data_IF_708923739196
#
_entry.id   IF_708923739196
#
_cell.length_a   1.000
_cell.length_b   1.000
_cell.length_c   1.000
_cell.angle_alpha   90.00
_cell.angle_beta   90.00
_cell.angle_gamma   90.00
#
_symmetry.space_group_name_H-M   'P 1'
#
loop_
_entity.id
_entity.type
_entity.pdbx_description
1 polymer ?
#
# COMPACT_ATOMS: atom_id res chain seq x y z
N UNK A 1 -4.87 -15.07 14.62
CA UNK A 1 -3.81 -14.74 13.18
C UNK A 1 -4.66 -14.80 12.22
N UNK A 2 -4.56 -13.63 12.14
CA UNK A 2 -5.85 -12.80 10.67
C UNK A 2 -5.37 -13.44 9.64
N UNK A 3 -5.71 -13.90 8.18
CA UNK A 3 -5.58 -14.60 7.05
C UNK A 3 -4.69 -13.49 6.65
N UNK A 4 -5.05 -12.24 6.51
CA UNK A 4 -4.69 -11.14 5.58
C UNK A 4 -3.46 -10.60 5.96
N UNK A 5 -2.95 -10.88 7.53
CA UNK A 5 -1.99 -10.76 8.23
C UNK A 5 -0.65 -11.28 7.47
N UNK A 6 -1.04 -12.62 7.90
CA UNK A 6 -0.27 -13.48 7.19
C UNK A 6 0.48 -13.78 5.38
N UNK A 7 -0.33 -13.19 5.18
CA UNK A 7 -0.31 -13.06 3.29
C UNK A 7 0.53 -11.67 3.03
N UNK A 8 0.13 -10.60 4.44
CA UNK A 8 1.40 -9.43 4.17
C UNK A 8 2.99 -10.00 4.59
N UNK A 9 2.86 -10.63 5.62
CA UNK A 9 4.19 -11.35 6.21
C UNK A 9 5.12 -12.37 5.05
N UNK A 10 4.27 -13.04 4.48
CA UNK A 10 4.32 -13.86 2.94
C UNK A 10 4.83 -12.52 1.74
N UNK A 11 3.94 -11.75 1.96
CA UNK A 11 4.71 -10.55 0.81
C UNK A 11 5.87 -10.12 0.89
N UNK A 12 6.19 -9.36 2.26
CA UNK A 12 7.26 -8.47 2.31
C UNK A 12 8.26 -9.37 2.16
N UNK A 13 8.46 -11.00 3.24
CA UNK A 13 9.34 -11.68 2.55
C UNK A 13 9.54 -12.30 1.44
N UNK A 14 9.00 -12.33 0.44
CA UNK A 14 9.40 -11.97 -1.11
C UNK A 14 9.67 -11.07 -1.55
N UNK A 15 9.16 -9.67 -0.81
CA UNK A 15 10.20 -8.62 -1.44
C UNK A 15 11.98 -8.60 -0.93
N UNK A 16 11.88 -9.07 0.18
CA UNK A 16 13.24 -9.08 0.69
C UNK A 16 14.35 -9.87 0.03
N UNK A 17 13.41 -11.38 -0.43
CA UNK A 17 13.91 -12.00 -0.84
C UNK A 17 14.78 -11.63 -1.94
N UNK A 18 13.61 -10.87 -3.16
CA UNK A 18 13.84 -10.42 -4.47
C UNK A 18 15.13 -9.29 -3.85
N UNK A 19 15.57 -8.74 -3.01
CA UNK A 19 16.59 -7.13 -2.54
C UNK A 19 15.86 -6.35 -3.60
N UNK A 20 14.36 -6.33 -3.13
CA UNK A 20 13.56 -4.99 -3.88
C UNK A 20 13.48 -3.94 -3.81
N UNK A 21 13.97 -3.13 -4.22
CA UNK A 21 14.25 -1.68 -3.91
C UNK A 21 12.86 -0.74 -3.49
N UNK A 22 11.66 -1.16 -3.69
CA UNK A 22 10.34 -0.94 -3.32
C UNK A 22 9.98 -0.01 -1.87
N UNK A 23 9.63 1.07 -2.53
CA UNK A 23 9.91 1.70 -1.34
C UNK A 23 8.23 2.29 -0.85
N UNK A 24 8.16 3.40 0.00
CA UNK A 24 6.66 3.90 0.31
C UNK A 24 6.04 4.45 -0.93
N UNK A 25 6.67 5.51 -1.67
CA UNK A 25 6.50 6.06 -3.01
C UNK A 25 5.91 5.16 -3.66
N UNK A 26 6.86 3.92 -4.11
CA UNK A 26 5.70 2.94 -5.08
C UNK A 26 4.23 2.20 -4.41
N UNK A 27 4.34 2.39 -2.97
CA UNK A 27 3.28 1.40 -2.65
C UNK A 27 2.11 2.62 -2.63
N UNK A 28 2.38 3.50 -2.64
CA UNK A 28 1.17 4.50 -3.17
C UNK A 28 0.97 4.69 -4.06
N UNK A 29 1.64 4.64 -4.95
CA UNK A 29 1.56 4.53 -6.47
C UNK A 29 0.90 2.95 -6.98
N UNK A 30 0.75 2.40 -6.52
CA UNK A 30 0.21 1.22 -6.63
C UNK A 30 -1.02 0.92 -6.31
N UNK A 31 -1.12 1.42 -4.98
CA UNK A 31 -2.35 1.94 -3.83
C UNK A 31 -3.52 2.57 -5.14
N UNK A 32 -2.94 3.70 -5.26
CA UNK A 32 -3.67 4.98 -6.52
C UNK A 32 -4.04 4.35 -7.30
N UNK A 33 -2.94 3.45 -8.62
CA UNK A 33 -3.41 3.06 -9.52
C UNK A 33 -4.42 1.97 -9.38
N UNK A 34 -4.30 1.12 -8.46
CA UNK A 34 -5.30 -0.30 -8.19
C UNK A 34 -6.88 0.79 -8.18
N UNK A 35 -7.22 1.66 -6.77
CA UNK A 35 -7.76 2.58 -6.21
C UNK A 35 -8.89 3.07 -7.62
N UNK A 36 -8.01 3.75 -9.11
CA UNK A 36 -8.57 4.33 -10.22
C UNK A 36 -9.12 3.14 -10.84
N UNK A 37 -8.53 1.80 -11.01
CA UNK A 37 -9.09 0.93 -11.79
C UNK A 37 -10.26 0.44 -11.05
N UNK A 38 -10.40 -0.01 -9.76
CA UNK A 38 -11.35 -0.43 -9.25
C UNK A 38 -12.54 0.66 -8.58
N UNK A 39 -12.49 1.79 -9.34
CA UNK A 39 -13.33 2.76 -8.80
C UNK A 39 -14.99 2.55 -9.08
N UNK A 40 -15.33 1.88 -9.83
CA UNK A 40 -16.93 1.00 -10.05
C UNK A 40 -17.17 0.22 -9.22
N UNK A 41 -16.00 -0.31 -8.36
CA UNK A 41 -16.53 -1.21 -7.31
C UNK A 41 -16.56 -1.01 -5.33
N UNK A 42 -15.38 0.30 -5.69
CA UNK A 42 -15.51 0.91 -4.86
C UNK A 42 -16.55 1.76 -3.85
N UNK A 43 -17.31 0.99 -2.76
CA UNK A 43 -18.26 2.35 -2.23
C UNK A 43 -17.58 3.15 -1.43
N UNK A 44 -18.28 4.24 -0.92
CA UNK A 44 -17.58 5.27 -0.20
C UNK A 44 -17.13 5.44 1.12
N UNK A 45 -17.31 4.08 1.54
CA UNK A 45 -16.27 3.54 2.61
C UNK A 45 -15.14 3.12 3.07
N UNK A 46 -15.05 1.97 1.97
CA UNK A 46 -13.70 1.35 0.68
C UNK A 46 -12.92 2.69 0.77
N UNK A 47 -13.49 3.73 -0.27
CA UNK A 47 -12.54 5.20 -0.35
C UNK A 47 -12.07 5.49 1.28
N UNK A 48 -12.98 5.58 1.93
CA UNK A 48 -12.37 6.70 3.48
C UNK A 48 -11.45 5.66 3.85
N UNK A 49 -11.78 4.47 4.34
CA UNK A 49 -9.89 3.22 4.83
C UNK A 49 -9.37 3.34 3.76
N UNK A 50 -9.10 3.48 2.93
CA UNK A 50 -8.42 3.17 1.18
C UNK A 50 -6.89 5.02 1.41
N UNK A 51 -8.00 5.89 2.06
CA UNK A 51 -7.52 6.78 1.55
C UNK A 51 -7.04 7.13 2.97
N UNK A 52 -7.79 6.71 3.91
CA UNK A 52 -6.62 7.20 5.25
C UNK A 52 -5.00 6.25 5.18
N UNK A 53 -5.33 4.75 4.55
CA UNK A 53 -4.39 4.09 4.45
C UNK A 53 -2.76 4.59 3.53
N UNK A 54 -3.99 5.22 2.50
CA UNK A 54 -2.69 6.22 1.23
C UNK A 54 -2.48 7.52 2.15
N UNK A 55 -2.74 7.89 2.91
CA UNK A 55 -2.41 9.00 3.80
C UNK A 55 -1.24 8.60 4.51
N UNK A 56 -1.18 7.65 5.05
CA UNK A 56 -0.39 7.05 6.22
C UNK A 56 0.90 6.87 5.22
N UNK A 57 0.52 6.23 4.37
CA UNK A 57 1.67 5.68 3.13
C UNK A 57 2.46 6.73 3.00
N UNK A 58 1.85 8.22 2.46
CA UNK A 58 2.03 9.06 2.38
C UNK A 58 3.08 9.86 3.18
N UNK A 59 2.44 10.08 4.05
CA UNK A 59 2.66 10.86 5.15
C UNK A 59 4.19 10.69 5.25
N UNK A 60 4.47 8.86 6.07
CA UNK A 60 5.92 7.98 6.30
C UNK A 60 6.90 7.92 5.33
N UNK A 61 6.38 8.21 3.80
CA UNK A 61 7.21 8.51 2.66
C UNK A 61 7.99 9.88 2.78
N UNK A 62 7.43 10.95 2.94
CA UNK A 62 7.40 12.26 3.25
C UNK A 62 8.64 12.11 4.28
N UNK A 63 8.00 11.63 5.51
CA UNK A 63 9.11 11.78 6.78
C UNK A 63 10.76 11.05 6.21
N UNK A 64 10.52 10.09 5.45
CA UNK A 64 11.80 9.32 5.46
C UNK A 64 12.54 10.18 4.59
N UNK A 65 12.36 10.95 3.70
CA UNK A 65 12.85 11.76 2.92
C UNK A 65 12.37 11.20 1.74
N UNK A 66 11.62 11.44 0.53
CA UNK A 66 11.88 10.59 -0.86
C UNK A 66 12.97 10.85 -1.62
N UNK A 67 13.60 8.75 -1.91
CA UNK A 67 14.47 8.75 -1.68
C UNK A 67 15.00 9.43 -3.36
#
# INVERSE_FOLDING_TARGET
>A
MHPLIELFEQQAALLDLRKSAAGLDDAVCLLASWMYTAKDHLTDEDLAVLGELGGMLYREGVRKGRA
#
